data_IF_395376912765
#
_entry.id   IF_395376912765
#
_cell.length_a   1.000
_cell.length_b   1.000
_cell.length_c   1.000
_cell.angle_alpha   90.00
_cell.angle_beta   90.00
_cell.angle_gamma   90.00
#
_symmetry.space_group_name_H-M   'P 1'
#
loop_
_entity.id
_entity.type
_entity.pdbx_description
1 polymer ?
#
# COMPACT_ATOMS: atom_id res chain seq x y z
N UNK A 1 -5.72 -3.25 -16.70
CA UNK A 1 -5.85 -4.44 -15.69
C UNK A 1 -6.53 -3.73 -14.41
N UNK A 2 -7.28 -4.56 -14.15
CA UNK A 2 -7.61 -4.65 -12.29
C UNK A 2 -7.12 -4.61 -11.51
N UNK A 3 -6.71 -4.28 -10.69
CA UNK A 3 -5.82 -4.02 -9.22
C UNK A 3 -6.33 -4.59 -8.03
N UNK A 4 -5.69 -5.55 -7.66
CA UNK A 4 -6.68 -6.81 -6.43
C UNK A 4 -5.98 -6.01 -5.16
N UNK A 5 -6.94 -4.84 -4.35
CA UNK A 5 -6.59 -4.22 -2.83
C UNK A 5 -6.96 -6.19 -2.08
N UNK A 6 -5.87 -6.15 -1.39
CA UNK A 6 -6.88 -6.74 0.00
C UNK A 6 -6.61 -4.97 1.27
N UNK A 7 -8.01 -5.19 1.84
CA UNK A 7 -8.34 -4.24 2.68
C UNK A 7 -8.57 -4.85 4.05
N UNK A 8 -7.82 -4.58 5.21
CA UNK A 8 -7.80 -5.18 6.28
C UNK A 8 -8.23 -4.39 7.30
N UNK A 9 -9.52 -4.44 7.95
CA UNK A 9 -10.00 -3.73 9.02
C UNK A 9 -10.72 -4.53 10.04
N UNK A 10 -11.35 -3.69 11.46
CA UNK A 10 -11.87 -4.08 12.69
C UNK A 10 -13.35 -4.32 12.37
N UNK A 11 -14.01 -4.31 11.01
CA UNK A 11 -15.37 -4.22 10.31
C UNK A 11 -15.84 -4.29 9.27
N UNK A 12 -16.84 -3.73 8.92
CA UNK A 12 -17.10 -3.74 7.19
C UNK A 12 -16.84 -2.57 6.63
N UNK A 13 -15.90 -2.46 5.65
CA UNK A 13 -15.87 -1.24 4.73
C UNK A 13 -16.98 -0.51 4.43
N UNK A 14 -17.05 0.81 4.71
CA UNK A 14 -18.74 1.41 4.30
C UNK A 14 -18.96 1.01 2.57
N UNK A 15 -19.75 0.76 2.30
CA UNK A 15 -20.42 0.51 0.58
C UNK A 15 -19.95 1.69 0.08
N UNK A 16 -20.46 2.81 -0.12
CA UNK A 16 -20.11 3.78 -1.04
C UNK A 16 -18.57 3.57 -1.11
N UNK A 17 -17.56 3.95 0.39
CA UNK A 17 -16.09 3.60 -0.18
C UNK A 17 -15.62 2.64 -0.68
N UNK A 18 -16.57 1.36 -0.81
CA UNK A 18 -16.14 0.34 -1.48
C UNK A 18 -16.81 0.49 -3.22
N UNK A 19 -18.01 0.89 -3.48
CA UNK A 19 -18.20 0.96 -4.87
C UNK A 19 -17.20 2.32 -5.57
N UNK A 20 -16.96 3.34 -4.96
CA UNK A 20 -15.89 4.23 -5.21
C UNK A 20 -14.59 3.93 -5.69
N UNK A 21 -14.41 2.56 -5.02
CA UNK A 21 -12.79 1.97 -5.02
C UNK A 21 -12.89 1.30 -6.62
N UNK A 22 -13.92 0.25 -6.62
CA UNK A 22 -14.37 -0.53 -7.24
C UNK A 22 -14.71 -0.21 -9.06
N UNK A 23 -15.40 1.25 -8.88
CA UNK A 23 -15.70 2.26 -10.11
C UNK A 23 -14.35 2.58 -11.07
N UNK A 24 -12.84 2.44 -9.84
CA UNK A 24 -11.94 2.83 -10.24
C UNK A 24 -10.68 1.70 -10.77
N UNK A 25 -11.67 0.41 -10.86
CA UNK A 25 -11.45 -0.93 -11.39
C UNK A 25 -10.67 -1.33 -10.25
N UNK A 26 -10.35 -1.03 -8.85
CA UNK A 26 -9.84 -1.85 -7.95
C UNK A 26 -10.98 -3.05 -7.18
N UNK A 27 -10.12 -3.74 -7.26
CA UNK A 27 -11.35 -5.47 -6.60
C UNK A 27 -10.27 -5.77 -5.26
N UNK A 28 -11.38 -5.49 -4.54
CA UNK A 28 -11.36 -5.15 -3.10
C UNK A 28 -11.68 -6.52 -1.96
N UNK A 29 -10.68 -6.73 -1.79
CA UNK A 29 -10.80 -8.09 -0.58
C UNK A 29 -11.07 -7.56 1.13
N UNK A 30 -12.31 -7.85 1.08
CA UNK A 30 -12.14 -7.18 2.78
C UNK A 30 -11.64 -8.19 3.57
N UNK A 31 -10.57 -8.23 4.71
CA UNK A 31 -10.30 -9.56 5.56
C UNK A 31 -10.09 -8.59 7.14
N UNK A 32 -9.84 -9.35 8.09
CA UNK A 32 -9.68 -9.38 9.13
C UNK A 32 -8.21 -9.84 9.53
N UNK A 33 -7.50 -8.83 10.67
CA UNK A 33 -6.06 -9.37 10.68
C UNK A 33 -5.38 -10.43 11.18
N UNK A 34 -6.68 -11.44 11.41
CA UNK A 34 -6.03 -12.96 11.82
C UNK A 34 -6.00 -13.70 10.38
N UNK A 35 -6.94 -13.13 9.66
CA UNK A 35 -6.79 -13.61 7.96
C UNK A 35 -5.71 -13.42 7.07
N UNK A 36 -5.76 -12.19 7.01
CA UNK A 36 -5.04 -11.34 5.90
C UNK A 36 -3.35 -11.74 5.91
N UNK A 37 -3.10 -12.31 6.64
CA UNK A 37 -1.68 -13.16 6.57
C UNK A 37 -1.76 -14.59 5.34
N UNK A 38 -2.50 -15.21 5.50
CA UNK A 38 -2.73 -15.92 5.11
C UNK A 38 -3.17 -15.50 3.70
N UNK A 39 -4.30 -14.78 3.04
CA UNK A 39 -5.05 -14.46 2.36
C UNK A 39 -3.83 -14.01 1.47
N UNK A 40 -3.07 -12.78 1.83
CA UNK A 40 -1.61 -12.27 1.14
C UNK A 40 -0.75 -13.85 0.68
N UNK A 41 -0.92 -14.74 1.47
CA UNK A 41 0.07 -15.87 0.83
C UNK A 41 -0.36 -16.29 0.08
N UNK A 42 -1.46 -17.12 0.12
CA UNK A 42 -2.53 -17.90 -1.64
C UNK A 42 -2.91 -16.97 -2.40
N UNK A 43 -2.25 -15.58 -2.43
CA UNK A 43 -3.54 -14.59 -3.46
C UNK A 43 -2.40 -13.51 -3.94
N UNK A 44 -2.60 -13.38 -5.26
CA UNK A 44 -1.85 -11.90 -5.70
C UNK A 44 -2.62 -10.47 -5.67
N UNK A 45 -1.50 -9.74 -4.31
CA UNK A 45 -1.94 -8.30 -4.52
C UNK A 45 -1.40 -7.65 -4.75
N UNK A 46 -2.03 -6.70 -5.51
CA UNK A 46 -1.27 -5.25 -5.73
C UNK A 46 -1.13 -4.65 -4.56
N UNK A 47 -1.79 -4.26 -3.28
CA UNK A 47 -1.92 -3.22 -2.47
C UNK A 47 -2.83 -3.96 -1.18
N UNK A 48 -1.61 -3.86 -0.32
CA UNK A 48 -2.37 -3.98 1.03
C UNK A 48 -2.52 -2.40 1.44
N UNK A 49 -3.71 -2.64 2.20
CA UNK A 49 -4.65 -1.35 2.78
C UNK A 49 -4.85 -1.95 4.33
N UNK A 50 -4.62 -1.23 5.31
CA UNK A 50 -4.51 -1.68 6.61
C UNK A 50 -5.31 -0.61 7.33
N UNK A 51 -6.62 -0.71 8.18
CA UNK A 51 -7.39 0.47 8.46
C UNK A 51 -7.79 -0.58 10.10
N UNK A 52 -6.70 -0.78 11.03
CA UNK A 52 -6.96 -1.31 12.15
C UNK A 52 -7.04 -0.02 13.16
N UNK A 53 -7.62 -0.33 14.37
CA UNK A 53 -7.39 1.15 15.45
C UNK A 53 -6.21 0.07 16.33
N UNK A 54 -5.85 -0.90 16.39
CA UNK A 54 -5.09 -1.41 17.32
C UNK A 54 -3.47 -1.40 16.50
N UNK A 55 -3.01 -0.89 17.02
CA UNK A 55 -1.47 -0.33 15.97
C UNK A 55 -0.88 -1.26 16.06
N UNK A 56 -0.45 -2.30 17.64
CA UNK A 56 0.00 -3.62 17.55
C UNK A 56 -0.30 -4.68 16.92
N UNK A 57 -1.46 -4.51 16.34
CA UNK A 57 -2.08 -6.00 15.05
C UNK A 57 -1.43 -5.14 13.69
N UNK A 58 -1.50 -3.85 13.72
CA UNK A 58 -0.83 -3.55 12.04
C UNK A 58 0.23 -3.63 12.03
N UNK A 59 1.43 -3.18 13.07
CA UNK A 59 2.80 -3.26 12.58
C UNK A 59 3.16 -4.86 12.98
N UNK A 60 2.14 -5.67 13.90
CA UNK A 60 2.51 -7.35 13.97
C UNK A 60 2.43 -7.68 11.93
N UNK A 61 0.83 -7.58 11.61
CA UNK A 61 0.70 -7.76 10.38
C UNK A 61 1.93 -7.46 9.55
N UNK A 62 2.80 -6.10 9.49
CA UNK A 62 3.84 -5.28 8.63
C UNK A 62 4.56 -6.09 8.58
N UNK A 63 4.89 -6.65 10.01
CA UNK A 63 6.65 -7.62 9.90
C UNK A 63 6.05 -8.69 9.60
N UNK A 64 5.42 -9.36 10.03
CA UNK A 64 4.85 -10.88 9.05
C UNK A 64 4.66 -10.99 7.67
N UNK A 65 4.15 -9.77 6.63
CA UNK A 65 4.17 -9.74 5.35
C UNK A 65 5.50 -9.66 4.87
N UNK A 66 6.35 -8.24 5.79
CA UNK A 66 7.80 -8.08 5.22
C UNK A 66 8.79 -9.47 5.61
N UNK A 67 8.76 -10.14 6.70
CA UNK A 67 9.12 -11.60 6.98
C UNK A 67 8.87 -12.54 5.72
N UNK A 68 7.79 -12.44 4.85
CA UNK A 68 7.90 -13.69 3.55
C UNK A 68 8.46 -12.81 2.24
N UNK A 69 9.53 -13.54 1.30
CA UNK A 69 10.45 -12.64 0.72
C UNK A 69 9.71 -12.17 -0.64
N UNK A 70 8.68 -12.94 -1.24
CA UNK A 70 7.43 -13.03 -2.21
C UNK A 70 6.35 -11.91 -1.64
N UNK A 71 6.39 -11.25 -0.91
CA UNK A 71 5.43 -9.95 0.12
C UNK A 71 6.44 -8.92 0.30
N UNK A 72 7.66 -8.54 0.22
CA UNK A 72 8.68 -7.78 0.72
C UNK A 72 8.55 -6.42 -0.13
N UNK A 73 7.82 -6.96 -1.73
CA UNK A 73 7.62 -5.17 -2.57
C UNK A 73 6.25 -5.05 -2.10
N UNK A 74 4.93 -5.83 -1.63
CA UNK A 74 4.03 -5.65 -2.15
C UNK A 74 3.48 -4.09 -1.25
N UNK A 75 3.27 -3.19 -1.90
CA UNK A 75 3.20 -1.86 -1.70
C UNK A 75 1.67 -1.94 -0.39
N UNK A 76 1.82 -0.89 0.53
CA UNK A 76 1.20 -1.04 1.59
C UNK A 76 0.99 0.54 2.04
N UNK A 77 -0.21 0.37 2.47
CA UNK A 77 -0.98 1.94 2.36
C UNK A 77 -1.59 1.42 4.33
N UNK A 78 -0.96 2.63 4.63
CA UNK A 78 -1.65 2.66 6.55
C UNK A 78 -2.83 3.63 6.83
N UNK A 79 -4.37 3.25 7.17
CA UNK A 79 -4.99 4.52 7.74
C UNK A 79 -4.70 4.38 9.12
N UNK A 80 -4.46 5.30 9.73
CA UNK A 80 -4.09 5.62 11.15
C UNK A 80 -4.82 7.17 11.31
N UNK A 81 -5.09 7.47 12.72
CA UNK A 81 -5.36 8.65 13.52
C UNK A 81 -4.19 10.00 13.42
N UNK A 82 -4.24 11.01 13.12
CA UNK A 82 -3.14 12.08 13.90
C UNK A 82 -3.00 12.08 15.06
N UNK A 83 -1.44 12.47 15.42
CA UNK A 83 -1.51 12.66 16.84
C UNK A 83 -1.22 11.08 17.62
N UNK A 84 -1.65 10.24 17.53
CA UNK A 84 -1.10 8.74 18.16
C UNK A 84 0.17 7.96 17.72
N UNK A 85 1.58 8.76 17.10
CA UNK A 85 2.06 8.10 16.58
C UNK A 85 2.34 6.96 16.27
N UNK A 86 1.13 6.17 15.52
CA UNK A 86 0.82 5.08 14.26
C UNK A 86 1.11 5.70 12.91
N UNK A 87 1.32 6.81 12.66
CA UNK A 87 1.50 7.00 11.09
C UNK A 87 3.50 6.77 11.14
N UNK A 88 4.06 7.39 12.28
CA UNK A 88 5.45 7.16 12.69
C UNK A 88 5.86 6.10 12.69
N UNK A 89 4.97 5.12 13.51
CA UNK A 89 5.39 3.67 13.54
C UNK A 89 5.51 3.08 12.11
N UNK A 90 4.15 3.27 11.60
CA UNK A 90 3.92 2.23 10.16
C UNK A 90 5.03 3.33 9.33
N UNK A 91 5.30 3.81 9.12
CA UNK A 91 6.39 4.69 7.89
C UNK A 91 7.60 3.79 8.29
N UNK A 92 8.39 3.29 9.49
CA UNK A 92 9.57 2.84 10.22
C UNK A 92 9.30 1.51 9.86
N UNK A 93 8.10 0.72 9.26
CA UNK A 93 8.28 -0.45 9.09
C UNK A 93 8.26 -0.24 7.77
N UNK A 94 8.69 0.56 6.84
CA UNK A 94 8.49 1.06 5.20
C UNK A 94 7.38 0.60 4.84
N UNK A 95 6.26 1.34 5.40
CA UNK A 95 5.08 1.49 4.52
C UNK A 95 5.06 2.70 3.21
N UNK A 96 4.47 2.29 2.11
CA UNK A 96 4.57 3.28 1.29
C UNK A 96 4.16 4.73 1.13
N UNK A 97 2.75 4.45 2.01
CA UNK A 97 2.20 5.59 2.00
C UNK A 97 1.17 5.34 3.61
N UNK A 98 0.50 6.88 3.74
CA UNK A 98 -0.34 6.63 4.74
C UNK A 98 -1.18 7.78 4.62
N UNK A 99 -2.50 7.25 5.00
CA UNK A 99 -3.62 8.29 5.06
C UNK A 99 -4.47 8.36 7.00
N UNK A 100 -4.65 9.88 6.85
CA UNK A 100 -5.80 10.25 8.10
C UNK A 100 -7.18 9.84 7.70
N UNK A 101 -7.24 9.30 9.27
CA UNK A 101 -8.94 8.88 9.92
C UNK A 101 -9.41 9.96 10.00
N UNK A 102 -10.92 10.13 10.14
CA UNK A 102 -11.68 9.16 9.00
C UNK A 102 -11.16 9.31 7.45
N UNK A 103 -11.43 8.41 6.87
CA UNK A 103 -11.45 7.75 5.66
C UNK A 103 -11.99 8.45 4.92
N UNK A 104 -11.32 9.53 3.86
CA UNK A 104 -11.69 10.50 3.01
C UNK A 104 -11.82 9.90 1.56
N UNK A 105 -12.58 9.39 1.03
CA UNK A 105 -13.07 8.36 0.03
C UNK A 105 -12.32 8.97 -1.39
N UNK A 106 -12.23 9.90 -1.49
CA UNK A 106 -11.68 10.83 -3.08
C UNK A 106 -10.57 10.97 -2.20
N UNK A 107 -9.38 11.36 -1.28
CA UNK A 107 -8.33 11.25 -1.03
C UNK A 107 -7.53 9.72 -0.89
N UNK A 108 -8.25 9.15 -0.48
CA UNK A 108 -8.07 7.45 0.00
C UNK A 108 -7.77 7.03 -1.69
N UNK A 109 -8.47 7.25 -2.74
CA UNK A 109 -8.65 6.71 -4.20
C UNK A 109 -7.24 7.37 -5.04
N UNK A 110 -7.28 9.01 -4.60
CA UNK A 110 -5.86 9.55 -5.31
C UNK A 110 -4.31 8.80 -4.47
N UNK A 111 -4.82 8.66 -3.26
CA UNK A 111 -3.16 7.49 -2.53
C UNK A 111 -2.75 6.26 -3.69
N UNK A 112 -3.86 5.52 -3.68
CA UNK A 112 -4.57 3.85 -4.02
C UNK A 112 -3.52 4.57 -5.54
N UNK A 113 -4.36 5.46 -6.30
CA UNK A 113 -3.89 5.73 -8.03
C UNK A 113 -2.72 5.81 -7.85
N UNK A 114 -2.03 6.69 -6.85
CA UNK A 114 -0.45 7.22 -7.35
C UNK A 114 0.14 6.24 -6.52
N UNK A 115 -0.02 5.32 -5.72
CA UNK A 115 0.91 4.30 -5.43
C UNK A 115 1.06 3.18 -6.92
N UNK A 116 -0.10 2.94 -7.06
CA UNK A 116 -0.60 1.89 -8.09
C UNK A 116 0.35 2.02 -9.54
N UNK A 117 0.35 3.48 -9.79
CA UNK A 117 1.17 3.81 -11.06
C UNK A 117 2.43 3.25 -11.14
N UNK A 118 2.97 3.03 -12.27
CA UNK A 118 4.33 2.29 -12.78
C UNK A 118 5.40 3.60 -12.06
N UNK A 119 5.71 3.24 -11.12
CA UNK A 119 7.57 4.29 -11.46
C UNK A 119 8.14 4.00 -12.90
N UNK A 120 7.73 4.78 -13.80
CA UNK A 120 8.44 4.37 -14.58
C UNK A 120 9.90 4.93 -14.88
N UNK A 121 10.67 4.74 -14.35
CA UNK A 121 12.23 4.73 -14.25
C UNK A 121 12.89 5.50 -15.43
N UNK A 122 13.55 6.66 -15.54
CA UNK A 122 14.45 7.29 -16.71
C UNK A 122 15.65 7.12 -16.08
N UNK A 123 15.44 5.93 -16.82
CA UNK A 123 17.46 5.96 -17.03
C UNK A 123 17.68 6.95 -17.92
N UNK A 124 18.33 7.78 -17.36
CA UNK A 124 19.10 8.79 -18.03
C UNK A 124 20.21 8.05 -18.30
N UNK A 125 20.41 7.64 -19.66
CA UNK A 125 21.53 7.09 -20.55
C UNK A 125 22.69 8.34 -20.54
N UNK A 126 23.61 8.32 -19.82
CA UNK A 126 24.63 9.51 -20.02
C UNK A 126 25.41 9.27 -20.96
N UNK A 127 25.39 9.73 -21.75
CA UNK A 127 26.48 9.78 -22.96
C UNK A 127 27.42 10.17 -22.82
N UNK A 128 28.73 9.37 -22.13
CA UNK A 128 29.69 9.74 -22.28
C UNK A 128 30.18 10.39 -23.32
N UNK A 129 30.48 11.18 -24.26
CA UNK A 129 31.26 11.82 -24.79
C UNK A 129 32.94 11.79 -24.67
N UNK A 130 33.12 10.28 -24.91
CA UNK A 130 34.64 10.40 -24.27
C UNK A 130 35.33 10.77 -26.07
N UNK A 131 35.96 11.53 -26.09
CA UNK A 131 36.73 12.31 -27.54
C UNK A 131 37.67 12.96 -27.29
N UNK A 132 38.67 12.87 -26.04
CA UNK A 132 39.77 13.54 -25.93
C UNK A 132 40.72 13.39 -27.22
N UNK A 133 41.74 14.49 -27.10
CA UNK A 133 43.14 14.49 -27.70
C UNK A 133 43.08 14.88 -29.40
N UNK A 134 44.31 15.86 -29.62
CA UNK A 134 45.46 15.66 -30.87
C UNK A 134 44.51 15.95 -31.61
N UNK A 135 44.77 17.03 -33.02
CA UNK A 135 46.85 17.32 -33.00
C UNK A 135 46.44 19.21 -33.79
#
# INVERSE_FOLDING_TARGET
MMQRILFVNDGSIDQSLRTALEERRFEITESDSSQALTQLTDGNFDLLIINLRDAAKAVGLLKSARARAHLRSLLTLVIAEWGTGQPMLALSEGVEAFEPAPIDAPRLIAAVEKLLRPRMVMIATASTTDGESDE
#
